data_IF_925886715833
#
_entry.id   IF_925886715833
#
_cell.length_a   1.000
_cell.length_b   1.000
_cell.length_c   1.000
_cell.angle_alpha   90.00
_cell.angle_beta   90.00
_cell.angle_gamma   90.00
#
_symmetry.space_group_name_H-M   'P 1'
#
loop_
_entity.id
_entity.type
_entity.pdbx_description
1 polymer ?
#
# COMPACT_ATOMS: atom_id res chain seq x y z
N UNK A 1 -13.29 4.29 -7.92
CA UNK A 1 -13.41 5.52 -6.84
C UNK A 1 -14.59 5.75 -5.68
N UNK A 2 -15.72 5.76 -6.28
CA UNK A 2 -16.70 5.34 -5.04
C UNK A 2 -16.24 4.40 -4.02
N UNK A 3 -16.18 3.37 -4.31
CA UNK A 3 -16.01 2.27 -3.44
C UNK A 3 -14.41 2.88 -2.30
N UNK A 4 -14.01 3.20 -2.69
CA UNK A 4 -12.74 3.89 -1.18
C UNK A 4 -12.99 4.88 -0.72
N UNK A 5 -14.27 6.03 -1.73
CA UNK A 5 -14.68 6.86 -0.43
C UNK A 5 -15.42 6.50 0.61
N UNK A 6 -16.44 5.62 -0.23
CA UNK A 6 -16.77 4.73 0.85
C UNK A 6 -16.53 3.93 2.15
N UNK A 7 -15.27 3.10 1.62
CA UNK A 7 -14.70 2.86 2.62
C UNK A 7 -14.23 3.64 3.57
N UNK A 8 -13.52 4.93 2.97
CA UNK A 8 -13.08 6.25 4.29
C UNK A 8 -14.47 6.70 5.15
N UNK A 9 -15.30 6.62 4.78
CA UNK A 9 -16.61 7.15 5.20
C UNK A 9 -16.85 5.81 6.41
N UNK A 10 -16.94 4.89 6.16
CA UNK A 10 -17.33 3.56 6.88
C UNK A 10 -16.06 3.50 8.23
N UNK A 11 -14.80 4.14 8.07
CA UNK A 11 -13.62 4.11 8.57
C UNK A 11 -13.73 5.20 9.72
N UNK A 12 -14.62 6.21 9.35
CA UNK A 12 -15.17 6.61 10.69
C UNK A 12 -16.26 6.44 11.49
N UNK A 13 -16.82 5.37 11.07
CA UNK A 13 -18.08 5.11 12.18
C UNK A 13 -17.99 4.52 13.57
N UNK A 14 -19.21 5.13 14.15
CA UNK A 14 -19.21 4.76 15.60
C UNK A 14 -19.10 3.40 15.66
N UNK A 15 -19.33 2.55 15.20
CA UNK A 15 -19.56 0.43 15.04
C UNK A 15 -18.04 0.92 14.86
N UNK A 16 -17.47 -0.18 15.88
CA UNK A 16 -16.07 -0.59 15.75
C UNK A 16 -15.60 -1.73 14.82
N UNK A 17 -17.22 -2.52 14.67
CA UNK A 17 -17.24 -3.90 13.53
C UNK A 17 -17.08 -3.17 12.31
N UNK A 18 -17.65 -2.06 11.84
CA UNK A 18 -17.55 -1.62 10.18
C UNK A 18 -16.60 -0.73 10.13
N UNK A 19 -16.00 0.18 11.25
CA UNK A 19 -14.93 0.89 11.09
C UNK A 19 -13.65 -0.03 10.68
N UNK A 20 -13.25 -1.07 11.57
CA UNK A 20 -12.23 -2.24 11.72
C UNK A 20 -12.23 -2.95 10.36
N UNK A 21 -13.04 -3.21 9.55
CA UNK A 21 -13.50 -4.03 8.41
C UNK A 21 -13.16 -2.89 7.43
N UNK A 22 -13.69 -1.54 7.59
CA UNK A 22 -13.29 -0.68 6.27
C UNK A 22 -11.70 -0.22 6.67
N UNK A 23 -11.18 0.19 7.21
CA UNK A 23 -9.94 -0.20 7.75
C UNK A 23 -9.22 -1.48 7.27
N UNK A 24 -9.76 -2.26 7.90
CA UNK A 24 -8.94 -3.41 6.85
C UNK A 24 -8.74 -3.84 5.50
N UNK A 25 -10.15 -3.50 4.62
CA UNK A 25 -10.20 -2.82 3.47
C UNK A 25 -9.22 -2.10 2.62
N UNK A 26 -9.21 -0.83 3.39
CA UNK A 26 -8.51 0.09 2.81
C UNK A 26 -7.21 -0.12 2.97
N UNK A 27 -6.14 -0.68 3.91
CA UNK A 27 -5.45 -1.43 4.16
C UNK A 27 -4.83 -2.11 2.84
N UNK A 28 -5.78 -3.06 2.40
CA UNK A 28 -5.40 -4.16 1.29
C UNK A 28 -5.38 -3.51 -0.06
N UNK A 29 -6.60 -2.62 -0.20
CA UNK A 29 -6.20 -1.53 -1.17
C UNK A 29 -4.80 -0.94 -1.35
N UNK A 30 -4.72 -0.15 -0.75
CA UNK A 30 -2.77 0.05 -0.13
C UNK A 30 -1.68 -0.38 -0.48
N UNK A 31 -1.78 -1.61 0.07
CA UNK A 31 -0.94 -2.39 -0.21
C UNK A 31 -1.09 -3.06 -1.75
N UNK A 32 -2.25 -3.26 -2.38
CA UNK A 32 -2.04 -3.41 -3.70
C UNK A 32 -1.67 -2.39 -4.78
N UNK A 33 -2.14 -1.33 -4.31
CA UNK A 33 -1.50 0.43 -5.07
C UNK A 33 -0.05 0.62 -5.27
N UNK A 34 0.57 0.42 -3.38
CA UNK A 34 1.94 0.30 -3.31
C UNK A 34 2.71 -0.87 -4.38
N UNK A 35 2.41 -1.55 -4.16
CA UNK A 35 2.73 -2.93 -5.46
C UNK A 35 2.94 -2.70 -6.54
N UNK A 36 1.59 -1.95 -6.95
CA UNK A 36 1.54 -1.57 -8.21
C UNK A 36 3.02 -0.41 -8.88
N UNK A 37 3.00 0.96 -7.94
CA UNK A 37 3.64 1.80 -8.16
C UNK A 37 5.21 1.20 -7.74
N UNK A 38 5.40 0.51 -6.62
CA UNK A 38 6.81 -0.10 -6.60
C UNK A 38 7.48 -0.69 -8.17
N UNK A 39 6.41 -1.67 -8.61
CA UNK A 39 7.16 -2.37 -10.09
C UNK A 39 6.93 -1.04 -10.99
N UNK A 40 6.38 -0.21 -11.00
CA UNK A 40 6.00 1.02 -12.21
C UNK A 40 7.19 1.46 -11.97
N UNK A 41 7.85 2.04 -10.57
CA UNK A 41 8.83 2.43 -10.66
C UNK A 41 10.58 1.74 -10.77
N UNK A 42 10.18 0.39 -9.99
CA UNK A 42 11.19 -0.35 -10.69
C UNK A 42 11.62 -0.64 -12.64
N UNK A 43 10.24 -0.97 -12.90
CA UNK A 43 10.36 -0.51 -14.65
C UNK A 43 11.07 0.50 -15.57
N UNK A 44 10.94 1.83 -14.19
CA UNK A 44 11.36 3.20 -14.64
C UNK A 44 12.71 3.43 -14.35
N UNK A 45 13.51 1.98 -13.72
CA UNK A 45 14.43 2.59 -13.88
C UNK A 45 15.21 3.12 -12.27
N UNK A 46 14.16 3.22 -11.26
CA UNK A 46 14.22 3.87 -9.93
C UNK A 46 15.13 2.75 -9.03
N UNK A 47 15.90 3.38 -8.17
CA UNK A 47 16.64 2.80 -7.35
C UNK A 47 15.95 2.24 -5.87
N UNK A 48 16.48 1.48 -5.87
CA UNK A 48 15.48 0.83 -4.25
C UNK A 48 15.40 1.60 -3.57
N UNK A 49 16.45 3.07 -3.14
CA UNK A 49 16.50 4.06 -2.53
C UNK A 49 15.67 5.11 -2.95
N UNK A 50 15.71 5.33 -4.45
CA UNK A 50 14.77 6.38 -4.79
C UNK A 50 13.06 6.10 -4.48
N UNK A 51 12.94 4.67 -4.02
CA UNK A 51 11.39 4.15 -3.89
C UNK A 51 11.21 4.47 -2.48
N UNK A 52 12.24 3.97 -1.38
CA UNK A 52 12.33 4.09 0.21
C UNK A 52 12.31 5.78 0.21
N UNK A 53 12.89 6.50 0.18
CA UNK A 53 12.79 7.83 0.00
C UNK A 53 11.49 8.44 -0.10
N UNK A 54 10.60 7.93 -1.75
CA UNK A 54 9.59 8.21 -1.93
C UNK A 54 7.83 7.51 -0.92
N UNK A 55 8.58 6.71 -0.38
CA UNK A 55 7.38 5.98 0.80
C UNK A 55 8.25 6.11 2.35
N UNK A 56 9.26 6.94 2.48
CA UNK A 56 9.50 7.53 3.88
C UNK A 56 9.95 6.51 4.84
N UNK A 57 10.11 5.21 4.36
CA UNK A 57 10.71 3.84 4.98
C UNK A 57 12.33 3.89 4.86
N UNK A 58 12.71 2.85 5.54
CA UNK A 58 14.28 2.39 4.83
C UNK A 58 14.18 1.45 3.61
N UNK A 59 15.56 1.39 2.91
CA UNK A 59 16.13 0.84 1.59
C UNK A 59 15.44 -0.70 2.17
N UNK A 60 15.93 -1.02 3.45
CA UNK A 60 15.71 -2.76 3.98
C UNK A 60 14.57 -2.89 4.01
N UNK A 61 13.36 -1.75 4.32
CA UNK A 61 11.91 -2.09 4.71
C UNK A 61 11.37 -2.73 3.46
N UNK A 62 11.60 -1.42 1.85
CA UNK A 62 11.06 -2.00 1.00
C UNK A 62 11.18 -2.83 0.31
N UNK A 63 12.86 -3.09 -0.28
CA UNK A 63 13.45 -4.37 -0.48
C UNK A 63 12.81 -5.64 0.14
N UNK A 64 12.86 -5.79 1.55
CA UNK A 64 12.23 -7.30 2.07
C UNK A 64 10.68 -7.27 1.62
N UNK A 65 9.82 -6.06 1.92
CA UNK A 65 8.45 -6.37 1.54
C UNK A 65 8.24 -6.37 -0.03
N UNK A 66 9.16 -6.11 -0.79
CA UNK A 66 8.96 -5.85 -2.42
C UNK A 66 10.00 -7.11 -2.89
N UNK A 67 10.80 -7.57 -2.88
CA UNK A 67 11.99 -8.46 -3.44
C UNK A 67 11.68 -9.54 -3.13
N UNK A 68 11.02 -10.07 -2.14
CA UNK A 68 10.44 -11.50 -1.84
C UNK A 68 9.09 -11.81 -2.94
N UNK A 69 8.71 -10.98 -3.21
CA UNK A 69 7.34 -11.42 -3.60
C UNK A 69 7.04 -11.64 -5.49
N UNK A 70 8.29 -11.31 -5.94
CA UNK A 70 8.73 -11.37 -7.84
C UNK A 70 8.87 -12.76 -7.89
N UNK A 71 8.53 -13.69 -6.94
CA UNK A 71 9.20 -15.23 -7.29
C UNK A 71 8.10 -16.23 -6.97
N UNK A 72 6.89 -15.94 -7.63
CA UNK A 72 5.69 -17.00 -7.71
C UNK A 72 5.05 -16.97 -9.42
#
# INVERSE_FOLDING_TARGET
MTEATTLAADAGSSDPQVGLRAVLALRRLLERLEAIQVRNAREQGWSWQQIADALEVSRQAVHQKYNRRGRK
#
